data_IF_598495564963
#
_entry.id   IF_598495564963
#
_cell.length_a   1.000
_cell.length_b   1.000
_cell.length_c   1.000
_cell.angle_alpha   90.00
_cell.angle_beta   90.00
_cell.angle_gamma   90.00
#
_symmetry.space_group_name_H-M   'P 1'
#
loop_
_entity.id
_entity.type
_entity.pdbx_description
1 polymer ?
#
# COMPACT_ATOMS: atom_id res chain seq x y z
N UNK A 1 -33.71 -11.16 -22.95
CA UNK A 1 -33.08 -10.78 -22.06
C UNK A 1 -31.66 -10.19 -21.79
N UNK A 2 -31.82 -8.93 -21.93
CA UNK A 2 -30.49 -7.66 -22.09
C UNK A 2 -30.08 -8.16 -20.95
N UNK A 3 -28.85 -8.58 -20.62
CA UNK A 3 -27.41 -8.44 -20.00
C UNK A 3 -26.99 -7.03 -19.53
N UNK A 4 -27.42 -6.98 -18.51
CA UNK A 4 -26.71 -5.15 -18.34
C UNK A 4 -25.13 -5.23 -17.94
N UNK A 5 -24.39 -4.53 -18.60
CA UNK A 5 -23.22 -4.67 -18.03
C UNK A 5 -22.70 -3.94 -16.88
N UNK A 6 -22.64 -5.00 -15.92
CA UNK A 6 -21.79 -4.65 -14.59
C UNK A 6 -20.62 -3.64 -14.72
N UNK A 7 -21.55 -2.61 -14.30
CA UNK A 7 -20.40 -1.16 -14.25
C UNK A 7 -19.62 -2.06 -12.63
N UNK A 8 -18.14 -2.35 -13.19
CA UNK A 8 -17.63 -2.64 -11.76
C UNK A 8 -16.97 -0.97 -11.07
N UNK A 9 -18.10 -0.81 -10.76
CA UNK A 9 -17.41 0.60 -9.62
C UNK A 9 -16.13 0.71 -9.18
N UNK A 10 -14.74 1.06 -9.98
CA UNK A 10 -13.60 0.93 -9.02
C UNK A 10 -14.00 2.19 -7.72
N UNK A 11 -14.00 1.26 -6.58
CA UNK A 11 -14.19 2.37 -5.31
C UNK A 11 -12.66 2.60 -4.86
N UNK A 12 -12.42 4.18 -5.09
CA UNK A 12 -11.35 4.59 -4.80
C UNK A 12 -12.00 5.39 -3.24
N UNK A 13 -10.72 5.40 -2.50
CA UNK A 13 -11.12 5.70 -1.19
C UNK A 13 -9.62 6.59 -0.65
N UNK A 14 -10.11 7.93 -0.10
CA UNK A 14 -8.64 8.20 0.89
C UNK A 14 -8.43 7.61 1.99
N UNK A 15 -7.58 7.30 2.44
CA UNK A 15 -6.81 7.27 3.35
C UNK A 15 -6.06 7.79 4.16
N UNK A 16 -6.24 7.86 5.46
CA UNK A 16 -5.52 8.19 6.31
C UNK A 16 -4.56 7.83 6.90
N UNK A 17 -3.51 7.02 6.33
CA UNK A 17 -2.26 6.22 7.17
C UNK A 17 -2.01 6.73 8.19
N UNK A 18 -1.68 6.13 9.57
CA UNK A 18 -0.56 6.57 10.14
C UNK A 18 0.76 6.64 9.85
N UNK A 19 1.94 7.19 9.58
CA UNK A 19 2.85 7.32 9.34
C UNK A 19 3.88 7.46 10.66
N UNK A 20 4.73 6.59 10.01
CA UNK A 20 5.90 6.75 11.48
C UNK A 20 7.34 7.06 10.73
N UNK A 21 8.02 7.58 11.03
CA UNK A 21 9.56 7.34 10.71
C UNK A 21 10.73 7.05 11.57
N UNK A 22 11.27 6.20 11.44
CA UNK A 22 11.84 5.26 12.57
C UNK A 22 13.07 5.77 12.70
N UNK A 23 13.95 7.46 11.90
CA UNK A 23 15.14 7.60 12.35
C UNK A 23 16.15 6.82 12.33
N UNK A 24 16.40 5.52 11.75
CA UNK A 24 17.75 4.49 12.37
C UNK A 24 17.89 3.81 10.57
N UNK A 25 16.45 3.92 9.79
CA UNK A 25 16.87 2.83 8.55
C UNK A 25 16.09 3.36 7.41
N UNK A 26 15.97 4.88 7.21
CA UNK A 26 15.35 5.99 6.22
C UNK A 26 13.76 4.88 5.20
N UNK A 27 13.24 4.35 6.39
CA UNK A 27 12.12 3.64 6.57
C UNK A 27 11.12 4.50 7.21
N UNK A 28 9.47 4.11 6.43
CA UNK A 28 8.15 4.52 6.42
C UNK A 28 7.44 3.16 6.66
N UNK A 29 6.22 3.22 7.76
CA UNK A 29 5.53 2.08 7.98
C UNK A 29 4.24 3.00 7.68
N UNK A 30 3.13 2.00 6.79
CA UNK A 30 2.16 2.84 6.39
C UNK A 30 0.87 1.33 7.25
N UNK A 31 0.17 1.75 7.66
CA UNK A 31 -1.09 0.75 8.45
C UNK A 31 -1.79 0.81 7.73
N UNK A 32 -2.71 -0.45 7.35
CA UNK A 32 -3.67 -0.48 6.71
C UNK A 32 -4.38 -1.30 7.18
N UNK A 33 -5.94 -1.66 7.30
CA UNK A 33 -6.92 -2.28 7.65
C UNK A 33 -6.92 -3.62 6.88
N UNK A 34 -7.30 -4.39 7.59
CA UNK A 34 -7.22 -6.13 6.81
C UNK A 34 -8.45 -6.31 5.38
N UNK A 35 -9.53 -5.26 5.55
CA UNK A 35 -10.00 -5.45 4.15
C UNK A 35 -9.35 -4.49 2.95
N UNK A 36 -8.38 -3.76 3.34
CA UNK A 36 -7.73 -2.89 2.37
C UNK A 36 -7.01 -3.41 1.17
N UNK A 37 -7.07 -3.99 0.03
CA UNK A 37 -6.08 -4.17 -1.37
C UNK A 37 -6.61 -3.83 -2.71
N UNK A 38 -5.80 -3.70 -3.10
CA UNK A 38 -6.05 -3.42 -4.57
C UNK A 38 -4.49 -2.47 -5.13
N UNK A 39 -4.63 -0.89 -5.28
CA UNK A 39 -3.64 0.10 -5.73
C UNK A 39 -3.92 0.73 -5.00
N UNK A 40 -2.83 1.04 -3.84
CA UNK A 40 -2.64 1.83 -2.89
C UNK A 40 -1.14 3.62 -3.56
N UNK A 41 -2.24 4.49 -3.75
CA UNK A 41 -1.13 5.05 -4.43
C UNK A 41 -0.89 6.41 -3.26
N UNK A 42 0.00 6.64 -2.82
CA UNK A 42 0.94 7.49 -1.91
C UNK A 42 1.19 8.99 -2.75
N UNK A 43 0.47 10.03 -2.82
CA UNK A 43 0.95 11.17 -3.78
C UNK A 43 2.17 11.82 -3.21
N UNK A 44 2.25 11.77 -1.31
CA UNK A 44 3.24 12.43 -0.91
C UNK A 44 4.74 12.01 -1.23
N UNK A 45 4.92 10.57 -2.05
CA UNK A 45 6.10 9.72 -2.11
C UNK A 45 6.42 10.11 -3.60
N UNK A 46 6.21 10.81 -4.25
CA UNK A 46 6.65 11.64 -5.73
C UNK A 46 8.37 11.53 -6.00
N UNK A 47 8.61 10.46 -6.91
CA UNK A 47 10.25 10.78 -7.18
C UNK A 47 11.21 12.12 -7.16
N UNK A 48 10.24 13.19 -7.09
CA UNK A 48 11.31 14.60 -7.07
C UNK A 48 11.58 14.69 -5.56
N UNK A 49 11.39 14.00 -4.62
CA UNK A 49 11.39 13.92 -3.09
C UNK A 49 12.64 12.93 -2.41
N UNK A 50 11.72 12.03 -2.71
CA UNK A 50 12.60 10.64 -2.05
C UNK A 50 12.68 9.53 -2.84
N UNK A 51 13.68 8.91 -3.08
CA UNK A 51 13.76 7.57 -4.01
C UNK A 51 13.19 6.20 -2.78
N UNK A 52 12.30 5.80 -3.71
CA UNK A 52 11.55 4.53 -2.73
C UNK A 52 13.36 3.33 -3.38
N UNK A 53 13.52 2.45 -2.38
CA UNK A 53 14.32 1.23 -3.19
C UNK A 53 13.24 0.20 -2.89
N UNK A 54 12.21 0.19 -1.89
CA UNK A 54 11.92 -1.15 -1.68
C UNK A 54 10.53 -1.01 -0.94
N UNK A 55 9.48 -1.77 -0.94
CA UNK A 55 8.55 -1.76 -0.12
C UNK A 55 7.95 -3.53 -0.20
N UNK A 56 8.00 -3.42 1.24
CA UNK A 56 7.63 -5.00 2.18
C UNK A 56 6.76 -4.73 2.87
N UNK A 57 5.61 -6.35 2.52
CA UNK A 57 4.63 -6.41 4.11
C UNK A 57 5.70 -7.19 4.90
N UNK A 58 5.18 -6.45 6.58
CA UNK A 58 6.49 -6.55 7.59
C UNK A 58 5.72 -8.03 7.96
N UNK A 59 4.79 -8.33 8.30
CA UNK A 59 4.32 -9.49 8.49
C UNK A 59 5.08 -11.03 8.09
N UNK A 60 5.47 -10.90 6.66
CA UNK A 60 5.48 -12.10 5.70
C UNK A 60 6.98 -11.64 4.93
N UNK A 61 7.43 -10.27 5.44
CA UNK A 61 8.46 -10.15 4.39
C UNK A 61 8.20 -9.84 3.06
N UNK A 62 7.61 -10.37 2.56
CA UNK A 62 7.13 -10.27 1.33
C UNK A 62 7.46 -9.64 0.43
N UNK A 63 8.02 -9.51 -0.60
CA UNK A 63 8.47 -8.23 -1.94
C UNK A 63 7.04 -7.44 -2.48
N UNK A 64 6.45 -6.40 -2.43
CA UNK A 64 5.50 -5.93 -2.87
C UNK A 64 5.54 -5.49 -4.53
N UNK A 65 4.91 -5.50 -5.14
CA UNK A 65 4.92 -4.64 -6.48
C UNK A 65 4.48 -3.43 -6.28
N UNK A 66 5.39 -2.50 -6.49
CA UNK A 66 5.28 -1.24 -6.76
C UNK A 66 5.87 -0.14 -7.78
N UNK A 67 5.59 1.04 -7.87
CA UNK A 67 5.96 1.99 -9.17
C UNK A 67 5.83 3.25 -8.55
N UNK A 68 7.13 4.12 -9.06
CA UNK A 68 6.97 5.79 -8.51
C UNK A 68 7.04 5.95 -9.62
N UNK A 69 6.39 7.00 -9.79
CA UNK A 69 6.53 7.87 -10.68
C UNK A 69 6.23 9.82 -10.60
N UNK A 70 6.10 10.53 -11.25
CA UNK A 70 5.57 12.13 -10.66
C UNK A 70 4.48 12.01 -10.22
N UNK A 71 3.43 11.05 -10.51
CA UNK A 71 2.21 11.21 -9.49
C UNK A 71 2.37 10.88 -8.22
N UNK A 72 3.42 10.18 -7.46
CA UNK A 72 3.61 9.55 -6.26
C UNK A 72 4.01 7.80 -6.38
N UNK A 73 3.86 7.18 -5.38
CA UNK A 73 4.19 6.01 -5.17
C UNK A 73 2.96 5.05 -4.88
N UNK A 74 3.06 3.95 -6.09
CA UNK A 74 1.60 3.24 -6.47
C UNK A 74 2.20 1.64 -5.84
N UNK A 75 1.26 0.84 -5.16
CA UNK A 75 2.04 -0.49 -4.38
C UNK A 75 0.89 -1.16 -4.34
N UNK A 76 0.75 -2.41 -5.16
CA UNK A 76 -0.21 -3.34 -5.94
C UNK A 76 -0.37 -4.32 -4.35
N UNK A 77 -1.21 -4.01 -3.51
CA UNK A 77 -1.68 -5.00 -2.35
C UNK A 77 -2.34 -6.07 -2.55
N UNK A 78 -1.91 -7.10 -2.56
CA UNK A 78 -2.55 -8.22 -2.93
C UNK A 78 -3.68 -8.48 -1.76
N UNK A 79 -4.57 -9.55 -1.82
CA UNK A 79 -6.35 -9.87 -1.78
C UNK A 79 -5.87 -11.17 -1.23
N UNK A 80 -6.15 -11.01 0.24
CA UNK A 80 -6.24 -12.30 0.65
C UNK A 80 -4.50 -12.95 1.62
N UNK A 81 -3.82 -11.41 2.18
CA UNK A 81 -2.84 -12.00 2.90
C UNK A 81 -3.43 -12.73 4.13
N UNK A 82 -3.45 -14.01 4.53
CA UNK A 82 -3.81 -14.72 5.97
C UNK A 82 -2.82 -14.12 6.96
N UNK A 83 -3.34 -12.81 7.52
CA UNK A 83 -2.65 -12.42 9.01
C UNK A 83 -2.67 -13.68 9.63
N UNK A 84 -1.16 -14.49 9.95
CA UNK A 84 -1.56 -15.05 11.24
C UNK A 84 -1.42 -13.93 12.30
N UNK A 85 -2.63 -13.89 13.13
CA UNK A 85 -2.62 -12.91 14.31
C UNK A 85 -3.91 -11.83 14.35
N UNK A 86 -4.34 -11.81 15.41
CA UNK A 86 -5.14 -11.49 16.20
C UNK A 86 -5.99 -10.02 15.43
N UNK A 87 -6.27 -9.72 14.39
CA UNK A 87 -7.03 -8.39 13.66
C UNK A 87 -6.21 -7.44 13.98
N UNK A 88 -4.60 -7.45 13.59
CA UNK A 88 -4.40 -6.08 13.40
C UNK A 88 -3.86 -6.23 11.88
N UNK A 89 -4.34 -4.92 11.27
CA UNK A 89 -4.23 -4.99 10.49
C UNK A 89 -2.62 -4.85 9.85
N UNK A 90 -2.57 -4.94 8.13
CA UNK A 90 -1.17 -5.06 7.69
C UNK A 90 -0.46 -3.51 7.74
N UNK A 91 0.88 -4.27 7.55
CA UNK A 91 1.83 -3.24 8.35
C UNK A 91 2.62 -2.68 7.08
N UNK A 92 2.51 -2.20 5.91
CA UNK A 92 3.75 -2.01 4.90
C UNK A 92 4.88 -1.04 5.28
N UNK A 93 6.04 -1.68 4.91
CA UNK A 93 7.43 -0.93 4.71
C UNK A 93 7.61 -0.38 3.89
N UNK A 94 8.42 0.85 3.66
CA UNK A 94 8.69 1.57 2.19
C UNK A 94 10.10 1.90 2.77
N UNK A 95 11.11 2.07 2.01
CA UNK A 95 12.05 1.94 2.63
C UNK A 95 12.88 3.08 1.18
N UNK A 96 13.49 3.95 1.69
CA UNK A 96 14.02 5.12 0.94
C UNK A 96 16.17 4.87 0.42
#
# INVERSE_FOLDING_TARGET
MTSEPMNSTTNIRTLEPIIFYSGKEDELQIFLNETEYGELIIISLSDDQLKVKEVLLEETNEKLEWKQDYKGLRISVPEGLEIRGRSMGRVLKVTF
#
